data_IF_009873962429
#
_entry.id   IF_009873962429
#
_cell.length_a   1.000
_cell.length_b   1.000
_cell.length_c   1.000
_cell.angle_alpha   90.00
_cell.angle_beta   90.00
_cell.angle_gamma   90.00
#
_symmetry.space_group_name_H-M   'P 1'
#
loop_
_entity.id
_entity.type
_entity.pdbx_description
1 polymer ?
#
# COMPACT_ATOMS: atom_id res chain seq x y z
N UNK A 1 18.26 -9.54 42.34
CA UNK A 1 17.97 -8.25 41.33
C UNK A 1 17.85 -6.81 42.12
N UNK A 2 18.86 -6.69 43.42
CA UNK A 2 18.54 -5.93 44.06
C UNK A 2 18.98 -4.50 43.90
N UNK A 3 19.96 -4.49 42.40
CA UNK A 3 20.78 -3.05 42.06
C UNK A 3 21.39 -3.22 40.82
N UNK A 4 20.42 -3.75 39.50
CA UNK A 4 20.33 -3.85 38.27
C UNK A 4 19.65 -2.86 37.66
N UNK A 5 20.43 -2.14 36.46
CA UNK A 5 19.10 -1.30 35.79
C UNK A 5 18.71 -1.86 34.73
N UNK A 6 17.85 -1.00 34.01
CA UNK A 6 16.66 -1.74 32.77
C UNK A 6 17.86 -2.26 31.88
N UNK A 7 18.64 -1.71 31.59
CA UNK A 7 19.64 -2.05 30.31
C UNK A 7 20.61 -2.98 30.93
N UNK A 8 20.93 -2.80 32.40
CA UNK A 8 21.88 -3.99 32.69
C UNK A 8 20.52 -5.27 32.71
N UNK A 9 19.50 -5.55 32.99
CA UNK A 9 18.58 -6.41 33.06
C UNK A 9 18.36 -6.98 31.79
N UNK A 10 18.38 -5.96 30.47
CA UNK A 10 17.72 -6.22 29.06
C UNK A 10 19.17 -7.24 28.76
N UNK A 11 20.60 -6.75 29.04
CA UNK A 11 21.47 -7.42 28.46
C UNK A 11 21.69 -8.50 28.85
N UNK A 12 21.04 -8.96 30.32
CA UNK A 12 21.33 -10.28 30.78
C UNK A 12 20.63 -11.49 30.03
N UNK A 13 19.81 -10.49 30.05
CA UNK A 13 18.58 -11.41 29.06
C UNK A 13 18.87 -12.07 27.99
N UNK A 14 19.34 -10.95 27.06
CA UNK A 14 19.92 -11.44 25.49
C UNK A 14 21.18 -12.48 25.73
N UNK A 15 22.41 -11.91 26.72
CA UNK A 15 23.32 -13.01 26.76
C UNK A 15 22.55 -14.62 27.47
N UNK A 16 22.03 -14.60 27.87
CA UNK A 16 20.98 -15.57 28.77
C UNK A 16 20.65 -16.30 27.40
N UNK A 17 20.31 -15.55 26.37
CA UNK A 17 19.52 -16.35 24.96
C UNK A 17 20.95 -16.97 23.67
N UNK A 18 21.68 -15.84 23.84
CA UNK A 18 22.87 -16.49 22.79
C UNK A 18 23.57 -17.45 23.74
N UNK A 19 23.88 -17.65 25.23
CA UNK A 19 24.06 -18.61 25.16
C UNK A 19 23.79 -20.29 24.77
N UNK A 20 22.45 -20.22 24.53
CA UNK A 20 21.33 -21.37 24.06
C UNK A 20 21.53 -21.56 22.64
N UNK A 21 22.74 -20.85 21.90
CA UNK A 21 22.75 -20.76 20.38
C UNK A 21 21.13 -20.50 19.73
N UNK A 22 20.67 -20.00 19.97
CA UNK A 22 19.01 -19.59 19.25
C UNK A 22 19.31 -18.62 18.29
N UNK A 23 18.17 -18.95 17.45
CA UNK A 23 18.15 -18.07 16.43
C UNK A 23 16.89 -17.19 16.51
N UNK A 24 17.32 -16.13 15.87
CA UNK A 24 15.80 -14.83 15.84
C UNK A 24 14.61 -15.24 16.15
N UNK A 25 14.47 -16.40 15.82
CA UNK A 25 12.46 -16.98 15.69
C UNK A 25 11.91 -17.59 17.24
N UNK A 26 13.91 -18.15 18.61
CA UNK A 26 13.32 -18.04 19.41
C UNK A 26 13.62 -16.93 20.38
N UNK A 27 14.28 -15.74 19.92
CA UNK A 27 13.62 -14.84 21.21
C UNK A 27 12.36 -14.07 21.18
N UNK A 28 11.54 -13.83 20.07
CA UNK A 28 10.16 -13.96 20.00
C UNK A 28 8.94 -15.17 21.10
N UNK A 29 9.88 -16.03 21.09
CA UNK A 29 9.60 -17.00 21.95
C UNK A 29 9.39 -17.01 23.36
N UNK A 30 10.66 -16.82 23.23
CA UNK A 30 10.96 -15.76 24.79
C UNK A 30 10.55 -14.94 25.45
N UNK A 31 10.61 -13.81 24.58
CA UNK A 31 9.44 -12.85 25.04
C UNK A 31 7.72 -13.39 24.86
N UNK A 32 7.13 -14.05 24.04
CA UNK A 32 6.05 -14.46 24.48
C UNK A 32 5.66 -15.21 25.89
N UNK A 33 7.00 -16.06 26.38
CA UNK A 33 6.90 -16.55 27.78
C UNK A 33 6.81 -15.27 28.55
N UNK A 34 7.83 -14.72 28.75
CA UNK A 34 7.49 -13.31 29.60
C UNK A 34 6.26 -12.73 29.52
N UNK A 35 5.47 -12.27 28.74
CA UNK A 35 4.41 -11.85 28.29
C UNK A 35 2.96 -12.55 29.18
N UNK A 36 3.46 -14.19 28.74
CA UNK A 36 2.08 -14.99 29.56
C UNK A 36 2.61 -15.00 30.91
N UNK A 37 3.49 -14.55 31.15
CA UNK A 37 3.87 -14.57 33.21
C UNK A 37 3.57 -13.24 33.44
N UNK A 38 3.69 -12.28 32.36
CA UNK A 38 3.32 -11.05 33.07
C UNK A 38 2.56 -10.46 34.29
N UNK A 39 1.00 -11.62 33.82
CA UNK A 39 -0.04 -11.42 35.49
C UNK A 39 0.22 -12.24 36.75
N UNK A 40 1.15 -13.32 36.28
CA UNK A 40 1.89 -14.17 37.32
C UNK A 40 3.03 -13.91 38.29
N UNK A 41 3.37 -12.40 37.91
CA UNK A 41 4.83 -11.56 38.18
C UNK A 41 4.16 -10.69 39.50
N UNK A 42 4.48 -11.62 40.82
CA UNK A 42 4.45 -10.92 41.94
C UNK A 42 4.17 -9.89 42.58
N UNK A 43 5.64 -8.70 41.90
CA UNK A 43 6.12 -7.49 42.11
C UNK A 43 5.61 -6.79 40.75
N UNK A 44 5.22 -5.41 41.32
CA UNK A 44 5.44 -4.65 40.26
C UNK A 44 6.79 -3.98 39.90
N UNK A 45 7.86 -4.14 40.31
CA UNK A 45 9.01 -4.12 39.47
C UNK A 45 9.45 -5.14 38.64
N UNK A 46 8.92 -6.50 38.87
CA UNK A 46 9.24 -7.47 37.76
C UNK A 46 8.26 -7.26 36.78
N UNK A 47 7.20 -6.93 36.75
CA UNK A 47 6.09 -6.48 35.63
C UNK A 47 6.57 -5.25 34.70
N UNK A 48 7.23 -3.97 35.50
CA UNK A 48 7.93 -3.27 34.74
C UNK A 48 9.30 -3.52 33.81
N UNK A 49 10.07 -4.77 34.37
CA UNK A 49 11.27 -5.18 33.84
C UNK A 49 10.86 -6.02 32.46
N UNK A 50 9.51 -6.88 32.38
CA UNK A 50 9.35 -7.23 31.68
C UNK A 50 8.33 -6.30 30.62
N UNK A 51 7.62 -4.98 31.06
CA UNK A 51 7.10 -4.00 29.77
C UNK A 51 8.85 -3.79 29.58
N UNK A 52 9.51 -3.40 29.89
CA UNK A 52 10.35 -2.85 29.62
C UNK A 52 11.38 -3.87 28.72
N UNK A 53 11.85 -5.10 28.94
CA UNK A 53 12.27 -5.94 27.79
C UNK A 53 11.66 -6.55 26.31
N UNK A 54 10.17 -6.20 26.63
CA UNK A 54 9.14 -6.11 25.48
C UNK A 54 9.31 -4.87 24.53
N UNK A 55 8.97 -4.26 25.01
CA UNK A 55 9.42 -2.73 24.28
C UNK A 55 11.24 -3.11 23.69
N UNK A 56 12.21 -2.84 24.41
CA UNK A 56 13.43 -2.64 24.14
C UNK A 56 14.03 -3.97 23.24
N UNK A 57 13.37 -5.07 23.16
CA UNK A 57 13.76 -5.77 21.62
C UNK A 57 13.37 -5.35 20.79
N UNK A 58 12.22 -4.25 20.29
CA UNK A 58 11.83 -4.29 19.00
C UNK A 58 11.82 -2.33 19.43
N UNK A 59 12.68 -1.54 19.93
CA UNK A 59 12.99 -0.59 19.75
C UNK A 59 13.70 -0.13 18.30
N UNK A 60 13.86 -0.83 17.78
CA UNK A 60 14.42 -0.45 16.05
C UNK A 60 13.72 -0.11 15.46
N UNK A 61 12.34 -1.03 15.55
CA UNK A 61 11.15 -0.88 14.74
C UNK A 61 10.63 0.10 14.76
N UNK A 62 9.75 0.48 14.17
CA UNK A 62 8.38 1.68 14.41
C UNK A 62 7.23 1.02 15.70
N UNK A 63 6.73 1.98 16.24
CA UNK A 63 6.08 1.25 17.23
C UNK A 63 4.92 0.42 17.14
N UNK A 64 4.29 0.65 16.10
CA UNK A 64 3.24 0.47 15.35
C UNK A 64 3.58 -1.37 15.04
N UNK A 65 4.59 -1.20 14.47
CA UNK A 65 5.05 -2.99 14.45
C UNK A 65 5.91 -3.63 15.28
N UNK A 66 5.63 -3.29 16.50
CA UNK A 66 5.72 -3.66 17.68
C UNK A 66 4.90 -4.82 18.00
N UNK A 67 5.22 -6.35 18.22
CA UNK A 67 4.41 -7.43 18.27
C UNK A 67 3.52 -7.35 19.59
N UNK A 68 3.64 -6.63 20.62
CA UNK A 68 3.52 -6.32 21.83
C UNK A 68 2.57 -4.83 21.95
N UNK A 69 2.29 -4.45 21.09
CA UNK A 69 1.64 -3.21 21.02
C UNK A 69 0.38 -3.26 21.58
N UNK A 70 -0.77 -3.96 20.89
CA UNK A 70 -2.04 -4.70 21.82
C UNK A 70 -1.84 -4.73 23.35
N UNK A 71 -1.00 -5.03 23.41
CA UNK A 71 -0.74 -5.50 24.98
C UNK A 71 -0.67 -4.26 26.02
N UNK A 72 0.34 -3.47 25.08
CA UNK A 72 0.10 -2.03 26.04
C UNK A 72 -0.72 -1.38 25.71
N UNK A 73 -1.69 -0.99 24.81
CA UNK A 73 -2.86 -0.60 25.01
C UNK A 73 -3.75 -1.02 25.58
N UNK A 74 -4.05 -2.07 25.83
CA UNK A 74 -5.08 -2.66 26.95
C UNK A 74 -4.90 -2.37 28.17
N UNK A 75 -3.22 -2.66 28.58
CA UNK A 75 -2.72 -2.39 30.28
C UNK A 75 -3.13 -1.02 30.08
N UNK A 76 -3.10 -0.17 29.73
CA UNK A 76 -3.52 0.77 29.85
C UNK A 76 -5.03 1.44 31.08
N UNK A 77 -5.81 0.56 30.52
CA UNK A 77 -7.35 0.20 30.89
C UNK A 77 -7.45 -0.49 32.04
N UNK A 78 -6.64 -1.58 32.68
CA UNK A 78 -6.10 -2.09 33.59
C UNK A 78 -4.91 -2.51 34.08
N UNK A 79 -4.56 -1.26 34.99
CA UNK A 79 -2.93 -1.40 35.99
C UNK A 79 -2.67 0.03 36.63
N UNK A 80 -1.94 -0.16 37.48
CA UNK A 80 -1.44 0.72 38.73
C UNK A 80 -0.89 1.83 37.89
N UNK A 81 -1.11 3.03 38.57
CA UNK A 81 -0.67 4.41 38.35
C UNK A 81 0.69 4.37 37.65
N UNK A 82 1.86 3.56 38.35
CA UNK A 82 3.16 3.71 38.03
C UNK A 82 2.92 3.28 36.60
N UNK A 83 2.68 1.87 36.51
CA UNK A 83 2.37 0.48 35.21
C UNK A 83 1.93 1.58 33.90
N UNK A 84 0.69 2.27 34.19
CA UNK A 84 -0.12 3.11 33.20
C UNK A 84 1.15 4.50 32.73
N UNK A 85 1.69 5.24 34.02
CA UNK A 85 2.50 6.05 33.27
C UNK A 85 3.85 5.53 32.63
N UNK A 86 4.55 4.41 32.58
CA UNK A 86 5.57 4.04 32.70
C UNK A 86 5.08 3.00 31.07
N UNK A 87 4.22 2.61 30.78
CA UNK A 87 3.23 2.77 29.35
C UNK A 87 3.20 3.67 28.41
N UNK A 88 2.90 4.61 28.99
CA UNK A 88 2.89 6.20 28.53
C UNK A 88 4.46 6.89 28.19
N UNK A 89 4.89 6.14 28.49
CA UNK A 89 6.54 6.17 28.15
C UNK A 89 6.92 5.57 27.14
N UNK A 90 6.46 4.32 26.77
CA UNK A 90 6.35 3.45 25.58
C UNK A 90 5.83 3.99 25.10
N UNK A 91 4.76 4.42 24.90
CA UNK A 91 3.59 4.76 23.27
C UNK A 91 4.28 6.27 23.15
N UNK A 92 4.72 7.42 23.96
CA UNK A 92 5.31 8.19 23.29
C UNK A 92 7.03 7.95 23.07
N UNK A 93 7.45 6.86 22.48
CA UNK A 93 8.97 7.04 22.66
C UNK A 93 9.89 7.38 23.45
N UNK A 94 9.60 7.74 25.01
CA UNK A 94 10.51 8.44 25.24
C UNK A 94 11.43 7.58 26.87
N UNK A 95 11.12 6.67 26.45
CA UNK A 95 12.15 5.33 27.60
C UNK A 95 13.46 5.50 27.21
N UNK A 96 13.96 5.58 26.72
CA UNK A 96 15.55 5.77 25.99
C UNK A 96 16.21 6.54 27.63
N UNK A 97 15.06 7.27 27.95
CA UNK A 97 15.82 8.00 29.42
C UNK A 97 15.53 7.33 30.71
N UNK A 98 15.13 5.89 30.57
CA UNK A 98 14.94 4.92 31.90
C UNK A 98 16.11 4.00 31.78
N UNK A 99 16.55 3.91 30.53
CA UNK A 99 17.30 2.98 30.41
C UNK A 99 18.43 2.62 32.11
N UNK A 100 18.84 3.55 32.30
CA UNK A 100 20.55 3.48 33.61
C UNK A 100 19.19 3.54 34.81
N UNK A 101 18.02 3.51 34.89
CA UNK A 101 17.33 3.60 36.61
C UNK A 101 17.02 1.70 36.82
N UNK A 102 16.95 1.61 37.83
CA UNK A 102 16.66 0.53 38.71
C UNK A 102 15.17 0.65 38.84
N UNK A 103 14.92 -0.66 38.02
CA UNK A 103 13.04 -0.69 38.48
C UNK A 103 12.96 -0.29 39.98
N UNK A 104 13.65 -0.61 40.89
CA UNK A 104 13.13 -0.75 42.59
C UNK A 104 12.63 1.01 42.54
N UNK A 105 13.77 1.96 42.02
CA UNK A 105 13.80 3.71 41.88
C UNK A 105 12.70 4.28 41.29
N UNK A 106 12.38 3.60 40.66
CA UNK A 106 11.05 3.86 39.54
C UNK A 106 9.75 3.86 40.32
N UNK A 107 9.73 2.85 40.80
CA UNK A 107 8.63 2.33 41.90
C UNK A 107 8.62 2.67 43.28
N UNK A 108 9.69 3.44 43.90
CA UNK A 108 9.88 4.02 44.84
C UNK A 108 9.74 6.02 44.40
N UNK A 109 10.02 6.63 43.59
CA UNK A 109 9.81 7.69 43.20
C UNK A 109 9.42 7.62 42.26
N UNK A 110 7.66 8.18 41.69
CA UNK A 110 6.94 7.81 40.08
C UNK A 110 7.76 9.17 39.62
N UNK A 111 8.24 10.79 40.26
CA UNK A 111 8.59 11.67 39.34
C UNK A 111 9.71 11.75 38.85
N UNK A 112 10.25 10.65 38.89
CA UNK A 112 11.40 10.37 37.59
C UNK A 112 11.28 10.14 36.27
N UNK A 113 10.01 9.50 36.20
CA UNK A 113 8.99 9.41 34.73
C UNK A 113 9.21 10.41 34.35
N UNK A 114 9.67 10.69 32.93
CA UNK A 114 9.32 11.95 32.09
C UNK A 114 7.73 12.05 32.19
N UNK A 115 7.46 13.18 32.17
CA UNK A 115 6.05 13.50 32.22
C UNK A 115 5.90 13.22 30.79
N UNK A 116 4.29 12.71 30.76
CA UNK A 116 3.77 12.56 29.46
C UNK A 116 2.49 13.53 29.44
N UNK A 117 2.48 13.87 27.83
CA UNK A 117 1.90 15.09 27.53
C UNK A 117 0.08 14.71 27.29
N UNK A 118 -0.24 14.60 28.52
CA UNK A 118 -1.77 14.17 28.11
C UNK A 118 -2.68 14.72 27.13
N UNK A 119 -2.66 15.41 26.23
CA UNK A 119 -3.61 16.14 25.18
C UNK A 119 -2.83 15.41 24.15
N UNK A 120 -1.45 14.76 23.83
CA UNK A 120 -0.90 14.12 23.01
C UNK A 120 -1.18 12.82 23.03
N UNK A 121 -1.28 12.21 23.71
CA UNK A 121 -1.83 11.06 24.36
C UNK A 121 -2.78 10.29 23.82
N UNK A 122 -4.10 11.00 24.16
CA UNK A 122 -4.90 10.92 23.95
C UNK A 122 -5.21 10.42 22.19
N UNK A 123 -4.83 11.00 21.57
CA UNK A 123 -5.04 11.67 19.69
C UNK A 123 -4.08 10.49 19.35
N UNK A 124 -3.06 10.11 20.10
CA UNK A 124 -2.09 9.04 19.61
C UNK A 124 -2.48 7.59 19.99
N UNK A 125 -3.00 7.37 20.98
CA UNK A 125 -3.13 6.39 21.77
C UNK A 125 -4.58 5.83 20.67
N UNK A 126 -5.47 6.50 20.34
CA UNK A 126 -6.59 6.32 19.53
C UNK A 126 -6.08 6.28 17.96
N UNK A 127 -4.80 6.53 17.74
CA UNK A 127 -4.78 6.17 16.25
C UNK A 127 -4.12 5.13 16.30
N UNK A 128 -3.15 4.90 17.25
CA UNK A 128 -2.11 3.17 17.70
C UNK A 128 -3.35 2.25 17.60
N UNK A 129 -4.82 2.29 18.26
CA UNK A 129 -5.44 1.68 18.76
C UNK A 129 -5.86 1.01 17.57
N UNK A 130 -6.67 2.24 16.63
CA UNK A 130 -6.96 2.07 15.16
C UNK A 130 -6.55 1.40 14.30
N UNK A 131 -5.00 1.38 14.62
CA UNK A 131 -3.87 0.61 13.37
C UNK A 131 -3.65 -0.28 13.96
N UNK A 132 -3.93 -1.04 15.22
CA UNK A 132 -3.83 -2.34 16.06
C UNK A 132 -4.81 -3.05 15.89
N UNK A 133 -6.28 -2.70 15.81
CA UNK A 133 -7.43 -3.05 15.57
C UNK A 133 -7.60 -3.96 13.97
N UNK A 134 -6.55 -3.03 13.23
CA UNK A 134 -6.72 -3.65 11.98
C UNK A 134 -5.63 -4.46 11.75
N UNK A 135 -4.98 -4.82 12.50
CA UNK A 135 -3.56 -5.71 12.76
C UNK A 135 -4.34 -7.21 13.49
N UNK A 136 -4.71 -7.06 14.34
CA UNK A 136 -5.68 -8.44 15.03
C UNK A 136 -6.59 -8.76 14.17
N UNK A 137 -7.32 -7.96 13.21
CA UNK A 137 -8.72 -8.56 12.49
C UNK A 137 -7.65 -9.56 11.05
N UNK A 138 -6.53 -8.88 10.93
CA UNK A 138 -5.94 -9.54 9.74
C UNK A 138 -4.37 -9.71 10.12
N UNK A 139 -3.87 -10.75 10.82
CA UNK A 139 -2.19 -10.74 10.99
C UNK A 139 -0.59 -10.72 9.77
N UNK A 140 -1.85 -10.33 8.62
CA UNK A 140 -0.72 -10.22 7.47
C UNK A 140 -1.19 -8.61 6.68
N UNK A 141 -2.22 -8.17 7.48
CA UNK A 141 -1.35 -6.24 6.71
C UNK A 141 -0.60 -5.55 7.52
N UNK A 142 0.35 -5.71 5.97
CA UNK A 142 1.44 -4.84 6.30
C UNK A 142 0.72 -3.67 6.24
N UNK A 143 1.37 -2.73 6.96
CA UNK A 143 0.81 -0.84 7.37
C UNK A 143 1.97 -0.44 6.49
N UNK A 144 1.76 0.29 5.14
CA UNK A 144 2.85 1.32 4.30
C UNK A 144 3.07 2.11 5.34
N UNK A 145 4.33 2.80 5.39
CA UNK A 145 4.73 4.10 5.60
C UNK A 145 3.84 4.70 5.67
N UNK A 146 3.94 5.78 6.50
CA UNK A 146 3.07 7.57 6.33
C UNK A 146 3.29 8.51 5.36
N UNK A 147 5.09 7.97 4.86
CA UNK A 147 5.06 8.94 3.37
C UNK A 147 5.15 8.53 2.30
N UNK A 148 4.66 7.11 2.28
CA UNK A 148 4.55 6.33 1.31
C UNK A 148 2.63 6.60 0.62
N UNK A 149 1.86 6.39 1.90
CA UNK A 149 0.25 7.27 1.59
C UNK A 149 0.55 8.54 1.65
N UNK A 150 1.25 9.54 1.80
CA UNK A 150 1.30 10.62 1.79
C UNK A 150 1.44 11.07 -0.24
N UNK A 151 2.78 10.36 -0.54
CA UNK A 151 2.68 10.21 -2.23
C UNK A 151 2.14 9.71 -2.93
N UNK A 152 1.31 8.65 -2.42
CA UNK A 152 -0.03 8.07 -3.04
C UNK A 152 -1.42 9.00 -3.02
N UNK A 153 -1.41 9.88 -2.39
CA UNK A 153 -2.40 10.60 -2.12
C UNK A 153 -1.95 11.90 -3.11
N UNK A 154 -0.76 12.50 -2.63
CA UNK A 154 -0.33 13.75 -3.74
C UNK A 154 -0.22 12.81 -5.56
N UNK A 155 0.05 11.68 -5.72
CA UNK A 155 -0.21 11.22 -7.26
C UNK A 155 -1.55 11.68 -8.05
N UNK A 156 -2.44 11.58 -6.85
CA UNK A 156 -3.62 11.91 -7.31
C UNK A 156 -3.95 13.31 -7.90
N UNK A 157 -3.18 14.06 -7.17
CA UNK A 157 -2.79 15.83 -7.12
C UNK A 157 -1.89 16.54 -8.21
N UNK A 158 -1.04 15.81 -8.05
CA UNK A 158 0.00 16.70 -9.02
C UNK A 158 1.14 15.17 -9.54
N UNK A 159 1.93 15.71 -10.43
CA UNK A 159 2.46 14.99 -10.97
C UNK A 159 4.58 13.91 -9.75
N UNK A 160 4.47 13.48 -9.93
CA UNK A 160 5.63 12.99 -8.53
C UNK A 160 6.92 13.47 -9.57
N UNK A 161 8.04 13.81 -8.65
CA UNK A 161 9.04 14.14 -8.97
C UNK A 161 10.31 12.43 -9.36
N UNK A 162 10.89 12.75 -9.93
CA UNK A 162 11.78 11.67 -10.04
C UNK A 162 12.21 10.93 -8.60
N UNK A 163 12.75 11.43 -7.43
CA UNK A 163 13.32 11.00 -6.34
C UNK A 163 12.01 10.37 -5.82
N UNK A 164 10.63 10.93 -5.68
CA UNK A 164 9.79 10.54 -5.03
C UNK A 164 8.94 8.94 -5.95
N UNK A 165 9.39 8.90 -6.64
CA UNK A 165 8.68 7.80 -7.88
C UNK A 165 10.00 6.87 -7.54
N UNK A 166 11.41 6.88 -6.86
CA UNK A 166 12.52 6.19 -7.24
C UNK A 166 12.02 5.57 -5.61
N UNK A 167 11.51 6.23 -4.64
CA UNK A 167 11.04 5.87 -3.38
C UNK A 167 9.65 4.76 -3.10
N UNK A 168 8.63 5.06 -4.23
CA UNK A 168 7.75 4.23 -4.74
C UNK A 168 8.19 3.25 -5.18
N UNK A 169 9.16 3.29 -6.28
CA UNK A 169 9.36 1.85 -6.92
C UNK A 169 10.36 0.78 -6.24
N UNK A 170 10.98 1.36 -4.81
CA UNK A 170 11.55 0.23 -4.20
C UNK A 170 11.06 -0.13 -2.87
N UNK A 171 9.46 0.18 -2.97
CA UNK A 171 8.72 -0.63 -2.23
C UNK A 171 8.25 -1.70 -3.10
N UNK A 172 7.86 -2.76 -1.83
CA UNK A 172 6.73 -3.61 -2.54
C UNK A 172 5.36 -3.71 -2.78
N UNK A 173 4.76 -2.40 -3.32
CA UNK A 173 3.07 -1.83 -3.35
C UNK A 173 2.55 -3.07 -3.72
N UNK A 174 2.73 -4.64 -3.86
CA UNK A 174 2.09 -6.03 -4.09
C UNK A 174 1.92 -6.46 -2.57
N UNK A 175 2.59 -5.96 -1.50
CA UNK A 175 2.06 -6.61 -0.06
C UNK A 175 1.53 -5.89 1.11
N UNK A 176 0.49 -4.87 -0.03
CA UNK A 176 -0.22 -4.14 0.77
C UNK A 176 -1.66 -3.77 0.08
N UNK A 177 -2.42 -3.80 0.81
CA UNK A 177 -4.16 -3.31 0.42
C UNK A 177 -4.28 -2.05 -0.42
N UNK A 178 -3.64 -2.22 -1.33
CA UNK A 178 -3.91 -1.05 -2.05
C UNK A 178 -5.13 0.03 -2.20
N UNK A 179 -6.51 -0.85 -2.13
CA UNK A 179 -7.69 -0.71 -1.84
C UNK A 179 -8.18 0.67 -1.26
N UNK A 180 -7.49 0.74 -0.24
CA UNK A 180 -7.70 1.04 1.05
C UNK A 180 -7.24 2.55 0.54
N UNK A 181 -6.25 2.58 0.02
CA UNK A 181 -5.21 3.78 -0.11
C UNK A 181 -5.28 4.91 -0.89
N UNK A 182 -5.83 4.47 -2.11
CA UNK A 182 -6.28 5.20 -3.43
C UNK A 182 -7.72 4.74 -3.49
N UNK A 183 -8.29 5.87 -3.70
CA UNK A 183 -10.05 5.62 -3.91
C UNK A 183 -10.25 5.28 -5.54
N UNK A 184 -11.17 5.23 -6.01
CA UNK A 184 -11.89 4.99 -7.37
C UNK A 184 -11.83 6.40 -7.86
N UNK A 185 -12.29 7.39 -7.75
CA UNK A 185 -12.28 8.71 -8.30
C UNK A 185 -10.78 9.17 -8.04
N UNK A 186 -9.75 8.68 -7.87
CA UNK A 186 -8.28 9.15 -7.39
C UNK A 186 -7.62 8.58 -8.77
N UNK A 187 -8.30 7.18 -9.14
CA UNK A 187 -7.45 6.74 -10.22
C UNK A 187 -7.30 7.30 -11.42
N UNK A 188 -8.15 8.06 -12.36
CA UNK A 188 -8.37 8.51 -13.64
C UNK A 188 -7.26 9.61 -13.19
N UNK A 189 -7.26 10.67 -12.36
CA UNK A 189 -6.08 11.77 -12.19
C UNK A 189 -4.66 11.23 -12.01
N UNK A 190 -4.47 10.08 -11.20
CA UNK A 190 -3.23 9.34 -10.92
C UNK A 190 -2.82 9.12 -12.21
N UNK A 191 -3.96 8.22 -13.15
CA UNK A 191 -3.27 7.98 -14.53
C UNK A 191 -2.81 9.07 -15.75
N UNK A 192 -3.48 10.28 -15.06
CA UNK A 192 -3.25 11.75 -16.04
C UNK A 192 -1.96 11.91 -15.48
N UNK A 193 -1.76 11.94 -14.10
CA UNK A 193 -0.44 13.09 -13.66
C UNK A 193 0.88 11.63 -13.64
N UNK A 194 0.80 10.44 -13.71
CA UNK A 194 1.39 9.47 -13.06
C UNK A 194 1.33 8.69 -13.80
N UNK A 195 1.73 8.31 -15.10
CA UNK A 195 1.61 7.20 -16.04
C UNK A 195 2.45 5.79 -15.69
N UNK A 196 3.26 6.47 -14.82
CA UNK A 196 4.16 4.89 -14.77
C UNK A 196 3.80 4.17 -13.84
N UNK A 197 3.91 5.38 -12.47
CA UNK A 197 3.32 4.59 -11.58
C UNK A 197 1.61 3.49 -11.80
N UNK A 198 1.07 4.26 -12.48
CA UNK A 198 -0.43 3.74 -12.87
C UNK A 198 0.05 2.35 -13.47
N UNK A 199 0.94 2.05 -14.13
CA UNK A 199 1.15 0.71 -14.78
C UNK A 199 1.47 -0.01 -13.92
N UNK A 200 2.12 0.11 -12.61
CA UNK A 200 2.52 -1.00 -11.69
C UNK A 200 0.85 -0.95 -10.72
N UNK A 201 0.47 0.06 -10.27
CA UNK A 201 -0.61 -0.16 -8.97
C UNK A 201 -1.70 -0.72 -10.30
N UNK A 202 -2.36 -0.28 -11.04
CA UNK A 202 -3.65 -0.47 -12.30
C UNK A 202 -3.76 -2.38 -11.78
N UNK A 203 -2.74 -3.10 -12.24
CA UNK A 203 -3.02 -4.52 -12.22
C UNK A 203 -3.22 -5.50 -10.48
N UNK A 204 -2.48 -4.24 -9.34
CA UNK A 204 -2.93 -4.62 -8.02
C UNK A 204 -4.66 -4.40 -7.53
N UNK A 205 -4.89 -3.28 -8.41
CA UNK A 205 -6.07 -2.68 -7.84
C UNK A 205 -7.01 -2.99 -8.36
N UNK A 206 -7.02 -3.51 -9.84
CA UNK A 206 -8.15 -4.45 -10.55
C UNK A 206 -8.00 -6.12 -10.18
N UNK A 207 -7.22 -7.19 -9.24
CA UNK A 207 -7.74 -7.56 -8.73
C UNK A 207 -8.11 -8.12 -7.05
N UNK A 208 -8.23 -6.38 -6.58
CA UNK A 208 -8.36 -6.16 -5.13
C UNK A 208 -10.59 -6.08 -5.52
N UNK A 209 -11.22 -6.13 -4.08
CA UNK A 209 -12.55 -6.55 -3.87
C UNK A 209 -13.30 -5.81 -4.53
N UNK A 210 -12.71 -4.60 -4.71
CA UNK A 210 -13.31 -2.97 -5.79
C UNK A 210 -13.38 -3.08 -7.20
N UNK A 211 -12.89 -4.26 -7.80
CA UNK A 211 -12.58 -3.93 -9.26
C UNK A 211 -13.88 -3.32 -10.38
N UNK A 212 -14.62 -3.77 -10.42
CA UNK A 212 -15.98 -2.64 -10.66
C UNK A 212 -16.15 -1.62 -10.50
N UNK A 213 -15.90 -1.01 -9.31
CA UNK A 213 -15.30 0.63 -8.50
C UNK A 213 -14.69 1.56 -9.45
N UNK A 214 -13.71 0.44 -9.63
CA UNK A 214 -12.58 1.15 -10.28
C UNK A 214 -12.59 0.91 -12.09
N UNK A 215 -13.30 0.13 -12.51
CA UNK A 215 -13.44 0.13 -14.11
C UNK A 215 -14.39 1.19 -14.58
N UNK A 216 -15.26 1.06 -13.34
CA UNK A 216 -16.78 2.21 -13.81
C UNK A 216 -15.62 3.84 -13.89
N UNK A 217 -14.86 3.92 -12.72
CA UNK A 217 -14.32 5.22 -12.74
C UNK A 217 -13.44 5.96 -13.85
N UNK A 218 -12.89 4.72 -14.18
CA UNK A 218 -12.02 4.76 -15.68
C UNK A 218 -13.16 5.22 -16.88
N UNK A 219 -13.91 4.63 -17.15
CA UNK A 219 -15.14 4.86 -17.65
C UNK A 219 -15.55 6.17 -17.92
N UNK A 220 -15.99 6.48 -16.67
CA UNK A 220 -16.88 7.59 -16.34
C UNK A 220 -15.96 9.40 -16.39
N UNK A 221 -14.88 8.91 -17.10
CA UNK A 221 -13.71 10.22 -17.02
C UNK A 221 -13.42 10.53 -18.66
N UNK A 222 -13.20 10.86 -18.98
CA UNK A 222 -12.79 11.17 -20.29
C UNK A 222 -11.43 10.69 -20.96
N UNK A 223 -11.21 9.38 -21.70
CA UNK A 223 -10.03 9.02 -22.36
C UNK A 223 -9.05 9.69 -23.06
N UNK A 224 -8.06 9.19 -22.48
CA UNK A 224 -6.63 10.43 -22.76
C UNK A 224 -5.85 9.40 -23.47
N UNK A 225 -5.08 10.03 -23.48
CA UNK A 225 -3.43 8.83 -24.00
C UNK A 225 -3.10 8.28 -22.91
N UNK A 226 -2.96 8.72 -21.79
CA UNK A 226 -2.07 8.15 -20.41
C UNK A 226 -3.35 6.50 -20.04
N UNK A 227 -4.77 7.17 -20.46
CA UNK A 227 -5.15 6.02 -20.06
C UNK A 227 -5.22 5.28 -21.21
N UNK A 228 -5.10 5.25 -22.30
CA UNK A 228 -5.30 4.01 -23.21
C UNK A 228 -4.22 3.29 -23.46
N UNK A 229 -2.85 4.12 -22.70
CA UNK A 229 -1.22 3.34 -22.67
C UNK A 229 -1.69 2.53 -21.19
N UNK A 230 -2.58 2.95 -20.41
CA UNK A 230 -2.52 2.14 -18.98
C UNK A 230 -3.12 0.77 -19.43
N UNK A 231 -4.44 1.16 -19.65
CA UNK A 231 -5.69 0.18 -20.40
C UNK A 231 -4.53 -0.63 -20.76
N UNK A 232 -3.97 -0.37 -22.25
CA UNK A 232 -3.07 -1.57 -22.85
C UNK A 232 -2.00 -2.22 -22.33
N UNK A 233 -1.30 -1.57 -21.21
CA UNK A 233 0.04 -2.11 -20.95
C UNK A 233 -0.47 -3.25 -19.54
N UNK A 234 -1.90 -3.26 -19.21
CA UNK A 234 -2.38 -4.33 -18.21
C UNK A 234 -2.88 -5.01 -19.24
N UNK A 235 -3.77 -4.84 -20.14
CA UNK A 235 -3.72 -6.33 -20.98
C UNK A 235 -2.67 -6.94 -21.71
N UNK A 236 -1.86 -6.19 -22.38
CA UNK A 236 -0.80 -6.76 -23.31
C UNK A 236 0.08 -7.38 -22.49
N UNK A 237 0.79 -6.12 -21.41
CA UNK A 237 1.60 -6.87 -20.74
C UNK A 237 1.73 -7.54 -18.87
N UNK A 238 1.05 -7.24 -18.47
CA UNK A 238 0.49 -7.76 -17.11
C UNK A 238 -0.45 -8.94 -17.58
N UNK A 239 -1.00 -8.89 -18.44
CA UNK A 239 -2.67 -10.03 -19.02
C UNK A 239 -3.44 -10.23 -17.93
N UNK A 240 -3.46 -9.19 -17.33
CA UNK A 240 -4.63 -9.22 -16.27
C UNK A 240 -6.01 -9.29 -17.37
N UNK A 241 -7.01 -10.58 -16.89
CA UNK A 241 -8.63 -11.04 -17.55
C UNK A 241 -9.18 -9.62 -16.83
N UNK A 242 -9.69 -8.76 -18.06
CA UNK A 242 -10.89 -8.29 -17.83
C UNK A 242 -12.00 -8.64 -18.83
N UNK A 243 -13.15 -7.74 -18.13
CA UNK A 243 -14.85 -8.59 -19.08
C UNK A 243 -14.46 -7.97 -20.10
N UNK A 244 -15.29 -8.87 -21.31
CA UNK A 244 -15.58 -8.25 -22.85
C UNK A 244 -16.06 -7.27 -23.17
N UNK A 245 -16.91 -6.70 -22.02
CA UNK A 245 -17.94 -5.80 -22.27
C UNK A 245 -17.59 -4.47 -21.54
N UNK A 246 -16.06 -4.70 -20.39
CA UNK A 246 -15.77 -3.38 -20.32
C UNK A 246 -14.97 -3.03 -21.57
N UNK A 247 -14.01 -3.91 -22.27
CA UNK A 247 -13.09 -3.74 -23.49
C UNK A 247 -13.96 -3.05 -24.46
N UNK A 248 -15.14 -3.98 -25.00
CA UNK A 248 -15.94 -3.26 -26.19
C UNK A 248 -16.40 -1.75 -25.81
N UNK A 249 -16.84 -1.77 -24.26
CA UNK A 249 -16.90 -0.23 -24.00
C UNK A 249 -15.95 0.54 -24.14
N UNK A 250 -15.30 0.93 -24.10
CA UNK A 250 -13.56 0.86 -23.59
C UNK A 250 -13.30 1.94 -25.30
N UNK A 251 -13.41 0.68 -26.03
CA UNK A 251 -12.42 0.84 -27.61
C UNK A 251 -14.24 1.86 -27.98
N UNK A 252 -15.05 1.43 -28.02
CA UNK A 252 -16.04 2.48 -28.51
C UNK A 252 -15.88 3.53 -28.19
N UNK A 253 -15.57 4.12 -26.94
CA UNK A 253 -15.40 5.41 -26.47
C UNK A 253 -14.56 5.85 -26.58
N UNK A 254 -13.25 5.20 -26.56
CA UNK A 254 -12.03 5.68 -27.14
C UNK A 254 -12.02 6.05 -28.92
N UNK A 255 -12.75 5.85 -29.49
CA UNK A 255 -13.04 5.88 -31.10
C UNK A 255 -14.29 7.13 -31.12
N UNK A 256 -14.85 7.41 -29.74
CA UNK A 256 -15.63 8.72 -29.83
C UNK A 256 -14.94 9.59 -29.34
N UNK A 257 -14.04 9.53 -28.34
CA UNK A 257 -13.00 10.47 -28.00
C UNK A 257 -12.49 11.42 -29.14
N UNK A 258 -12.15 10.42 -30.05
CA UNK A 258 -11.23 10.82 -31.36
C UNK A 258 -11.85 12.41 -32.10
N UNK A 259 -14.02 11.79 -32.19
CA UNK A 259 -14.87 12.73 -33.01
C UNK A 259 -14.61 13.94 -32.27
N UNK A 260 -14.88 13.59 -30.77
CA UNK A 260 -14.97 15.18 -29.98
C UNK A 260 -13.62 15.94 -30.17
N UNK A 261 -12.32 15.53 -30.43
CA UNK A 261 -11.19 16.55 -30.64
C UNK A 261 -11.46 17.55 -31.87
N UNK A 262 -11.44 18.54 -31.60
CA UNK A 262 -10.67 19.50 -32.27
C UNK A 262 -9.47 18.72 -33.56
N UNK A 263 -9.39 19.68 -34.35
CA UNK A 263 -8.53 18.77 -35.69
C UNK A 263 -7.45 19.55 -35.63
N UNK A 264 -6.22 18.67 -35.31
CA UNK A 264 -4.94 19.24 -35.61
C UNK A 264 -4.12 18.11 -34.44
N UNK A 265 -2.72 18.69 -34.25
CA UNK A 265 -1.77 17.30 -34.20
C UNK A 265 -1.71 16.47 -32.93
N UNK A 266 -2.99 16.97 -32.23
CA UNK A 266 -3.70 16.40 -31.06
C UNK A 266 -4.58 14.94 -30.91
N UNK A 267 -5.36 15.48 -32.06
CA UNK A 267 -5.92 14.59 -32.62
C UNK A 267 -5.47 13.37 -33.65
N UNK A 268 -4.63 13.71 -34.60
CA UNK A 268 -3.57 12.97 -35.27
C UNK A 268 -2.77 11.85 -34.05
N UNK A 269 -2.20 12.68 -32.84
CA UNK A 269 -1.79 11.56 -32.40
C UNK A 269 -2.57 10.33 -31.23
N UNK A 270 -3.81 11.07 -30.46
CA UNK A 270 -4.50 10.24 -30.26
C UNK A 270 -5.00 9.16 -31.23
N UNK A 271 -5.60 8.97 -32.36
CA UNK A 271 -6.05 8.47 -33.03
C UNK A 271 -5.08 7.98 -33.44
N UNK A 272 -3.52 8.17 -33.92
CA UNK A 272 -2.75 7.10 -34.04
C UNK A 272 -2.31 6.04 -32.95
N UNK A 273 -2.43 6.52 -31.62
CA UNK A 273 -2.51 5.69 -30.47
C UNK A 273 -3.88 4.99 -30.46
N UNK A 274 -5.10 4.96 -30.72
CA UNK A 274 -6.49 4.64 -30.36
C UNK A 274 -5.61 3.37 -31.68
N UNK A 275 -5.25 3.71 -33.00
CA UNK A 275 -4.96 2.30 -33.87
C UNK A 275 -4.40 1.31 -33.48
N UNK A 276 -2.60 2.14 -33.19
CA UNK A 276 -2.08 1.05 -32.32
C UNK A 276 -2.70 -0.03 -31.10
N UNK A 277 -3.74 0.67 -30.47
CA UNK A 277 -4.00 0.16 -29.31
C UNK A 277 -5.20 -0.95 -29.89
N UNK A 278 -5.94 -0.97 -30.81
CA UNK A 278 -6.89 -2.00 -31.93
C UNK A 278 -5.92 -2.96 -32.07
N UNK A 279 -4.77 -2.36 -33.05
CA UNK A 279 -3.90 -3.28 -33.77
C UNK A 279 -3.24 -4.15 -32.58
N UNK A 280 -2.86 -3.65 -31.64
CA UNK A 280 -1.81 -4.71 -30.64
C UNK A 280 -2.97 -5.40 -29.94
N UNK A 281 -4.42 -5.26 -29.69
CA UNK A 281 -5.23 -6.13 -29.35
C UNK A 281 -5.74 -7.42 -30.04
N UNK A 282 -5.78 -6.79 -31.20
CA UNK A 282 -5.79 -8.12 -32.37
C UNK A 282 -4.87 -9.38 -32.44
N UNK A 283 -3.77 -8.40 -32.49
CA UNK A 283 -2.34 -9.37 -32.54
C UNK A 283 -1.91 -10.22 -31.39
N UNK A 284 -2.60 -9.67 -30.21
CA UNK A 284 -2.64 -10.33 -29.25
C UNK A 284 -3.63 -11.59 -28.98
N UNK A 285 -4.64 -11.72 -30.03
CA UNK A 285 -6.22 -12.56 -29.63
C UNK A 285 -7.15 -11.83 -28.46
N UNK A 286 -6.61 -10.90 -28.11
CA UNK A 286 -7.71 -10.37 -26.99
C UNK A 286 -8.90 -9.90 -27.25
N UNK A 287 -9.26 -9.53 -28.59
CA UNK A 287 -10.36 -8.74 -28.94
C UNK A 287 -10.15 -9.69 -30.63
N UNK A 288 -11.37 -10.70 -30.93
CA UNK A 288 -11.69 -11.01 -32.53
C UNK A 288 -12.23 -10.22 -33.69
N UNK A 289 -11.35 -10.25 -34.63
CA UNK A 289 -11.75 -9.21 -35.89
C UNK A 289 -13.32 -9.18 -36.35
N UNK A 290 -13.70 -10.17 -36.05
CA UNK A 290 -14.67 -11.02 -36.73
C UNK A 290 -16.43 -9.66 -35.71
N UNK A 291 -15.94 -10.07 -34.61
CA UNK A 291 -16.93 -8.77 -33.92
C UNK A 291 -16.70 -7.05 -33.85
N UNK A 292 -15.32 -6.94 -34.17
CA UNK A 292 -15.31 -5.34 -34.18
C UNK A 292 -14.74 -4.78 -35.44
N UNK A 293 -15.28 -5.98 -36.74
CA UNK A 293 -15.34 -5.44 -37.97
C UNK A 293 -15.74 -4.06 -38.28
N UNK A 294 -16.86 -3.90 -37.88
CA UNK A 294 -17.60 -2.74 -38.47
C UNK A 294 -17.37 -1.62 -38.02
N UNK A 295 -17.19 -1.60 -36.85
CA UNK A 295 -16.47 -0.21 -35.70
C UNK A 295 -14.62 0.06 -36.50
N UNK A 296 -14.00 -1.03 -36.51
CA UNK A 296 -12.90 -0.42 -37.08
C UNK A 296 -12.57 -0.32 -38.19
N UNK A 297 -13.68 -1.05 -39.36
CA UNK A 297 -13.84 -0.69 -40.52
C UNK A 297 -14.25 1.00 -40.65
N UNK A 298 -14.97 1.26 -39.82
CA UNK A 298 -15.61 2.90 -40.13
C UNK A 298 -14.61 3.76 -39.30
N UNK A 299 -13.66 3.31 -38.41
CA UNK A 299 -12.67 4.11 -38.24
C UNK A 299 -11.92 4.41 -38.80
N UNK A 300 -10.84 3.58 -39.46
CA UNK A 300 -10.45 3.45 -40.53
C UNK A 300 -10.47 4.14 -41.80
N UNK A 301 -11.67 4.64 -41.97
CA UNK A 301 -12.50 5.22 -43.39
C UNK A 301 -12.42 6.64 -42.93
N UNK A 302 -12.51 6.65 -41.83
CA UNK A 302 -12.86 8.24 -41.15
C UNK A 302 -11.64 8.70 -40.67
N UNK A 303 -10.51 8.00 -40.88
CA UNK A 303 -9.18 8.55 -40.25
C UNK A 303 -8.05 7.85 -40.80
N UNK A 304 -8.21 7.81 -42.50
CA UNK A 304 -7.93 6.85 -43.98
C UNK A 304 -6.27 8.04 -43.66
N UNK A 305 -6.27 9.68 -43.76
CA UNK A 305 -5.04 10.17 -44.11
C UNK A 305 -4.11 10.25 -43.26
N UNK A 306 -4.60 9.41 -42.05
CA UNK A 306 -3.34 9.22 -41.16
C UNK A 306 -2.76 7.82 -41.03
N UNK A 307 -1.23 7.72 -41.03
CA UNK A 307 -0.41 6.69 -41.46
C UNK A 307 -0.42 5.45 -41.22
N UNK A 308 -0.73 6.11 -39.36
CA UNK A 308 -1.07 4.80 -38.55
C UNK A 308 -2.09 3.78 -38.50
N UNK A 309 -3.28 4.37 -38.80
CA UNK A 309 -4.47 4.09 -39.12
C UNK A 309 -4.74 2.97 -40.80
N UNK A 310 -3.67 3.30 -42.37
CA UNK A 310 -3.68 2.56 -43.12
C UNK A 310 -3.31 1.18 -42.50
N UNK A 311 -2.18 1.07 -41.38
CA UNK A 311 -2.03 -0.32 -41.01
C UNK A 311 -3.04 -1.63 -40.27
N UNK A 312 -3.79 -0.60 -39.09
CA UNK A 312 -4.74 -1.20 -38.79
C UNK A 312 -5.90 -1.66 -40.47
N UNK A 313 -5.91 -0.82 -41.24
CA UNK A 313 -7.22 -1.07 -42.23
C UNK A 313 -6.70 -2.47 -43.22
N UNK A 314 -5.53 -2.21 -43.42
CA UNK A 314 -4.82 -3.98 -44.28
C UNK A 314 -4.64 -5.00 -43.19
N UNK A 315 -4.77 -5.08 -41.79
CA UNK A 315 -4.68 -5.94 -41.18
C UNK A 315 -6.08 -6.50 -41.31
N UNK A 316 -7.03 -5.90 -40.69
CA UNK A 316 -8.40 -5.83 -40.71
C UNK A 316 -8.71 -6.55 -41.92
N UNK A 317 -8.53 -5.79 -43.01
CA UNK A 317 -8.91 -6.15 -44.51
C UNK A 317 -8.08 -7.41 -44.68
N UNK A 318 -6.81 -8.18 -44.51
CA UNK A 318 -6.12 -9.21 -44.88
C UNK A 318 -7.11 -10.40 -43.89
N UNK A 319 -7.34 -10.44 -42.75
CA UNK A 319 -8.06 -11.01 -41.98
C UNK A 319 -9.70 -11.07 -41.97
N UNK A 320 -10.12 -10.23 -42.65
CA UNK A 320 -11.62 -10.59 -43.41
C UNK A 320 -11.64 -10.87 -44.93
N UNK A 321 -10.43 -11.85 -45.41
CA UNK A 321 -10.27 -12.50 -46.46
C UNK A 321 -9.74 -13.81 -46.24
N UNK A 322 -9.10 -13.98 -45.41
CA UNK A 322 -8.74 -15.55 -44.69
C UNK A 322 -10.28 -15.85 -44.14
N UNK A 323 -11.36 -15.14 -43.29
CA UNK A 323 -12.62 -15.69 -43.01
C UNK A 323 -13.64 -16.34 -44.03
N UNK A 324 -12.90 -15.32 -45.27
CA UNK A 324 -14.67 -15.82 -46.30
C UNK A 324 -13.59 -16.91 -47.41
N UNK A 325 -12.60 -17.51 -47.18
CA UNK A 325 -11.97 -18.53 -47.92
C UNK A 325 -12.37 -19.95 -47.12
#
# INVERSE_FOLDING_TARGET
>A
MENLTFEEIHQQFLLQQQKQKQQQQQLFISCCSLFLNFECAKTEENRLVILYILYSQYANLPLEQNPFLDFFLNLLDNCTVIERHFVGCILEGTLSGIANLTPQEVCTNPSILPTTTKEKDNKHIAILKLKVAKLIDDPNIVILDDQIIQLLSMAGKRPLTLSENEILRKEKLSDYPLSTYVLPNELPALINLNQFLAFDILSLLLNSDKTEEYLQAILDHPITLQSIESIHHILVHKKTSLSQDFIHYYISNSIRSCDQLEDGLIKDKQVKQVAKFIQSLLEQDIISMTEYFVEIQAFCVSYMKIKGVVQLFRLASNEARQINE
#
